data_IF_113584465863
#
_entry.id   IF_113584465863
#
_cell.length_a   1.000
_cell.length_b   1.000
_cell.length_c   1.000
_cell.angle_alpha   90.00
_cell.angle_beta   90.00
_cell.angle_gamma   90.00
#
_symmetry.space_group_name_H-M   'P 1'
#
loop_
_entity.id
_entity.type
_entity.pdbx_description
1 polymer ?
#
# COMPACT_ATOMS: atom_id res chain seq x y z
N UNK A 1 -6.91 19.93 8.80
CA UNK A 1 -6.53 21.28 9.20
C UNK A 1 -5.36 21.08 10.31
N UNK A 2 -4.09 21.90 10.11
CA UNK A 2 -3.22 21.62 10.72
C UNK A 2 -2.62 22.56 12.13
N UNK A 3 -3.96 24.06 11.83
CA UNK A 3 -4.12 25.20 12.64
C UNK A 3 -5.22 26.33 11.92
N UNK A 4 -5.56 27.03 12.80
CA UNK A 4 -6.22 28.13 11.67
C UNK A 4 -7.56 28.22 12.28
N UNK A 5 -8.20 29.05 11.76
CA UNK A 5 -9.83 28.87 12.50
C UNK A 5 -10.52 28.84 11.15
N UNK A 6 -11.52 27.71 11.09
CA UNK A 6 -12.15 27.61 9.45
C UNK A 6 -13.94 27.55 10.13
N UNK A 7 -14.32 28.39 9.62
CA UNK A 7 -16.07 28.97 9.68
C UNK A 7 -16.71 28.62 8.29
N UNK A 8 -17.94 27.38 8.97
CA UNK A 8 -18.97 27.45 7.99
C UNK A 8 -20.18 27.60 8.13
N UNK A 9 -20.80 28.40 7.20
CA UNK A 9 -22.36 28.88 7.61
C UNK A 9 -23.03 28.18 6.52
N UNK A 10 -23.20 26.90 6.88
CA UNK A 10 -24.20 25.70 6.36
C UNK A 10 -24.02 24.82 6.79
N UNK A 11 -24.87 23.53 6.26
CA UNK A 11 -25.21 21.80 6.19
C UNK A 11 -23.63 22.07 5.60
N UNK A 12 -22.98 20.59 6.57
CA UNK A 12 -21.76 19.88 6.32
C UNK A 12 -22.24 18.20 6.35
N UNK A 13 -22.34 18.26 5.03
CA UNK A 13 -22.66 16.05 4.95
C UNK A 13 -21.19 15.69 5.37
N UNK A 14 -21.33 14.13 6.05
CA UNK A 14 -20.27 13.60 6.61
C UNK A 14 -19.72 13.64 7.70
N UNK A 15 -18.64 13.14 7.92
CA UNK A 15 -17.82 13.05 9.35
C UNK A 15 -17.00 14.25 9.58
N UNK A 16 -17.65 15.55 10.22
CA UNK A 16 -16.56 16.97 10.32
C UNK A 16 -15.86 16.52 11.06
N UNK A 17 -14.65 17.27 11.26
CA UNK A 17 -13.79 17.46 11.89
C UNK A 17 -12.74 16.20 11.91
N UNK A 18 -12.76 15.07 11.11
CA UNK A 18 -12.56 13.80 11.76
C UNK A 18 -10.79 13.66 11.17
N UNK A 19 -10.36 14.82 10.71
CA UNK A 19 -8.83 14.30 9.96
C UNK A 19 -8.20 16.16 10.64
N UNK A 20 -8.70 16.72 11.29
CA UNK A 20 -8.43 18.17 12.18
C UNK A 20 -7.05 17.23 13.24
N UNK A 21 -5.97 17.93 13.11
CA UNK A 21 -5.19 17.67 13.29
C UNK A 21 -4.33 19.22 14.29
N UNK A 22 -5.11 20.20 14.19
CA UNK A 22 -4.82 21.42 14.89
C UNK A 22 -5.82 22.24 14.52
N UNK A 23 -5.85 23.30 15.40
CA UNK A 23 -6.90 24.43 14.87
C UNK A 23 -8.26 24.02 15.49
N UNK A 24 -9.47 25.60 15.16
CA UNK A 24 -10.56 25.27 15.20
C UNK A 24 -11.42 25.50 14.21
N UNK A 25 -12.54 25.33 14.63
CA UNK A 25 -13.84 24.71 13.39
C UNK A 25 -14.99 25.27 14.72
N UNK A 26 -15.51 26.40 13.33
CA UNK A 26 -17.16 26.88 13.67
C UNK A 26 -18.20 26.52 12.74
N UNK A 27 -18.96 26.16 13.05
CA UNK A 27 -20.00 25.64 12.08
C UNK A 27 -21.39 26.20 12.56
N UNK A 28 -22.11 26.81 11.68
CA UNK A 28 -23.43 27.37 11.54
C UNK A 28 -23.90 26.98 10.62
N UNK A 29 -25.32 25.53 11.10
CA UNK A 29 -25.88 24.75 10.04
C UNK A 29 -26.48 23.52 10.79
N UNK A 30 -26.63 22.28 10.11
CA UNK A 30 -27.29 20.66 10.20
C UNK A 30 -25.35 20.24 10.04
N UNK A 31 -25.52 19.27 10.88
CA UNK A 31 -23.67 17.93 10.42
C UNK A 31 -24.05 17.09 11.53
N UNK A 32 -23.22 15.64 11.30
CA UNK A 32 -23.41 14.61 12.42
C UNK A 32 -21.72 15.51 13.06
N UNK A 33 -22.05 15.71 14.29
CA UNK A 33 -20.96 15.86 15.47
C UNK A 33 -20.06 14.52 15.18
N UNK A 34 -19.17 15.27 15.24
CA UNK A 34 -18.20 14.06 15.85
C UNK A 34 -18.21 13.14 17.44
N UNK A 35 -17.98 11.97 17.59
CA UNK A 35 -18.54 11.04 18.35
C UNK A 35 -17.95 11.77 19.74
N UNK A 36 -17.07 12.61 19.78
CA UNK A 36 -16.49 13.31 20.93
C UNK A 36 -17.36 14.32 21.24
N UNK A 37 -18.31 15.05 20.66
CA UNK A 37 -19.19 16.03 20.70
C UNK A 37 -18.47 17.29 20.34
N UNK A 38 -19.78 18.67 19.29
CA UNK A 38 -19.61 19.35 19.20
C UNK A 38 -19.92 20.68 20.72
N UNK A 39 -19.52 21.75 20.88
CA UNK A 39 -19.89 22.53 22.22
C UNK A 39 -20.16 23.49 21.29
N UNK A 40 -21.79 24.32 21.86
CA UNK A 40 -21.59 25.09 21.69
C UNK A 40 -20.71 26.61 21.69
N UNK A 41 -20.21 27.18 20.45
CA UNK A 41 -19.37 28.44 20.56
C UNK A 41 -19.48 29.40 21.61
N UNK A 42 -18.34 29.51 22.54
CA UNK A 42 -18.62 30.62 23.93
C UNK A 42 -18.72 32.13 23.33
N UNK A 43 -19.53 32.73 24.07
CA UNK A 43 -19.52 34.43 24.29
C UNK A 43 -18.69 34.72 23.00
N UNK A 44 -17.42 34.54 23.79
CA UNK A 44 -15.88 35.52 23.04
C UNK A 44 -15.68 34.94 21.74
N UNK A 45 -15.85 33.73 21.67
CA UNK A 45 -15.59 33.13 20.14
C UNK A 45 -16.81 33.56 19.19
N UNK A 46 -18.05 33.38 19.59
CA UNK A 46 -18.69 34.05 18.73
C UNK A 46 -18.76 35.38 18.28
N UNK A 47 -18.38 35.85 19.41
CA UNK A 47 -18.01 37.62 18.98
C UNK A 47 -17.01 37.76 17.88
N UNK A 48 -15.63 36.80 18.09
CA UNK A 48 -15.12 37.03 17.08
C UNK A 48 -15.33 36.50 15.70
N UNK A 49 -16.37 34.97 15.49
CA UNK A 49 -16.49 34.65 14.52
C UNK A 49 -17.67 35.15 13.65
N UNK A 50 -18.37 35.74 14.61
CA UNK A 50 -19.22 37.00 13.76
C UNK A 50 -18.65 38.37 13.33
N UNK A 51 -17.77 38.78 13.96
CA UNK A 51 -16.89 40.10 13.38
C UNK A 51 -16.31 39.74 12.10
N UNK A 52 -15.50 38.04 12.26
CA UNK A 52 -14.76 37.87 10.69
C UNK A 52 -15.75 37.68 10.04
N UNK A 53 -16.49 36.87 9.59
CA UNK A 53 -17.54 37.37 8.55
C UNK A 53 -18.50 38.37 8.31
N UNK A 54 -18.75 39.37 9.39
CA UNK A 54 -19.03 40.62 8.74
C UNK A 54 -17.41 41.06 7.94
N UNK A 55 -16.26 41.03 8.68
CA UNK A 55 -15.31 41.64 7.57
C UNK A 55 -14.83 41.01 6.15
N UNK A 56 -15.55 39.56 6.32
CA UNK A 56 -15.87 38.95 4.57
C UNK A 56 -17.44 39.85 3.89
N UNK A 57 -18.07 40.38 4.39
CA UNK A 57 -19.56 40.40 3.98
C UNK A 57 -20.71 39.94 4.04
N UNK A 58 -20.85 39.06 5.14
CA UNK A 58 -21.47 38.23 5.48
C UNK A 58 -22.48 38.03 6.40
N UNK A 59 -23.53 38.36 6.70
CA UNK A 59 -24.53 38.98 7.76
C UNK A 59 -24.68 37.51 9.30
N UNK A 60 -23.98 37.85 10.19
CA UNK A 60 -23.80 36.48 11.16
C UNK A 60 -25.11 36.53 11.75
N UNK A 61 -26.01 37.35 11.45
CA UNK A 61 -27.33 37.70 12.36
C UNK A 61 -28.49 36.13 12.25
N UNK A 62 -28.24 35.59 13.34
CA UNK A 62 -29.50 34.03 13.29
C UNK A 62 -28.55 33.11 13.00
N UNK A 63 -27.30 33.02 12.77
CA UNK A 63 -26.50 31.91 13.16
C UNK A 63 -25.79 31.50 14.19
N UNK A 64 -26.46 30.43 14.51
CA UNK A 64 -25.86 29.60 15.91
C UNK A 64 -24.24 28.66 15.09
N UNK A 65 -23.46 28.96 15.94
CA UNK A 65 -21.89 28.66 16.06
C UNK A 65 -22.09 27.41 16.82
N UNK A 66 -21.90 26.08 16.46
CA UNK A 66 -20.88 24.88 16.80
C UNK A 66 -19.73 24.67 16.98
N UNK A 67 -19.12 24.67 18.17
CA UNK A 67 -17.33 24.44 17.80
C UNK A 67 -16.75 23.50 18.36
N UNK A 68 -15.81 23.14 17.34
CA UNK A 68 -14.99 21.69 17.31
C UNK A 68 -13.34 22.39 17.46
N UNK A 69 -12.77 21.65 18.75
CA UNK A 69 -11.16 21.65 19.03
C UNK A 69 -10.84 20.37 19.16
N UNK A 70 -9.65 20.67 18.91
CA UNK A 70 -8.37 19.19 19.05
C UNK A 70 -8.28 19.14 19.96
N UNK A 71 -8.63 19.79 21.38
CA UNK A 71 -8.39 19.36 22.68
C UNK A 71 -9.83 17.68 22.81
N UNK A 72 -11.06 17.93 21.69
CA UNK A 72 -11.81 17.17 21.79
C UNK A 72 -11.60 15.60 21.22
N UNK A 73 -10.66 16.73 19.80
CA UNK A 73 -10.13 15.53 19.03
C UNK A 73 -8.56 14.58 19.64
N UNK A 74 -8.31 14.27 20.26
CA UNK A 74 -6.61 13.90 21.25
C UNK A 74 -7.22 13.31 21.77
N UNK A 75 -8.91 13.18 22.27
CA UNK A 75 -9.28 11.72 22.54
C UNK A 75 -10.36 10.52 22.24
N UNK A 76 -10.03 10.58 21.02
CA UNK A 76 -10.09 9.09 19.73
C UNK A 76 -9.10 8.36 20.39
N UNK A 77 -9.90 7.31 21.24
CA UNK A 77 -9.05 5.97 21.27
C UNK A 77 -8.24 5.84 19.72
N UNK A 78 -6.90 5.31 19.73
CA UNK A 78 -6.24 4.87 18.46
C UNK A 78 -7.18 3.97 18.41
N UNK A 79 -7.57 3.70 16.81
CA UNK A 79 -8.87 3.07 16.50
C UNK A 79 -7.91 1.57 16.46
N UNK A 80 -8.48 1.08 17.45
CA UNK A 80 -7.32 -0.14 17.92
C UNK A 80 -7.49 -0.98 16.04
N UNK A 81 -6.30 -0.44 15.77
CA UNK A 81 -5.87 -1.45 14.45
C UNK A 81 -5.74 -2.70 14.93
N UNK A 82 -6.83 -3.38 14.41
CA UNK A 82 -6.92 -4.72 14.50
C UNK A 82 -6.15 -5.65 14.56
N UNK A 83 -5.39 -6.18 14.65
CA UNK A 83 -4.10 -7.05 14.75
C UNK A 83 -4.87 -7.70 13.67
N UNK A 84 -4.25 -7.69 12.00
CA UNK A 84 -4.34 -8.60 11.16
C UNK A 84 -3.37 -9.42 11.69
N UNK A 85 -3.79 -10.94 11.01
CA UNK A 85 -3.39 -12.36 11.17
C UNK A 85 -2.44 -12.25 10.55
N UNK A 86 -1.77 -12.83 11.23
CA UNK A 86 0.48 -13.31 10.87
C UNK A 86 0.23 -14.56 9.75
N UNK A 87 -0.64 -14.79 8.64
CA UNK A 87 -0.39 -15.70 7.06
C UNK A 87 0.94 -16.32 7.39
N UNK A 88 2.13 -15.59 6.91
CA UNK A 88 3.26 -15.94 6.34
C UNK A 88 3.85 -17.45 7.14
N UNK A 89 3.73 -16.93 8.68
CA UNK A 89 4.33 -18.42 9.74
C UNK A 89 3.48 -19.23 9.51
N UNK A 90 2.13 -19.27 8.76
CA UNK A 90 1.14 -20.64 9.03
C UNK A 90 1.59 -21.45 7.17
N UNK A 91 1.93 -20.61 6.77
CA UNK A 91 2.45 -21.18 5.14
C UNK A 91 3.57 -22.30 4.92
N UNK A 92 3.44 -23.16 4.50
CA UNK A 92 4.53 -23.55 4.43
C UNK A 92 4.90 -24.03 2.79
N UNK A 93 6.18 -24.00 2.35
CA UNK A 93 6.75 -24.41 1.29
C UNK A 93 7.01 -25.73 0.95
N UNK A 94 6.27 -26.59 -0.63
CA UNK A 94 6.24 -27.97 -0.49
C UNK A 94 6.91 -28.25 -1.84
N UNK A 95 8.39 -28.47 -2.11
CA UNK A 95 9.54 -29.67 -2.61
C UNK A 95 9.30 -29.63 -3.73
N UNK A 96 7.78 -30.47 -4.32
CA UNK A 96 7.57 -31.24 -5.34
C UNK A 96 5.98 -31.25 -5.49
N UNK A 97 5.64 -30.25 -6.06
CA UNK A 97 4.50 -30.55 -7.18
C UNK A 97 4.40 -31.76 -8.47
N UNK A 98 4.02 -32.45 -8.12
CA UNK A 98 3.87 -34.04 -8.82
C UNK A 98 4.52 -33.38 -10.33
N UNK A 99 4.22 -32.36 -10.96
CA UNK A 99 4.62 -32.05 -12.17
C UNK A 99 5.86 -31.64 -12.50
N UNK A 100 6.55 -30.94 -11.55
CA UNK A 100 8.35 -30.78 -11.61
C UNK A 100 9.44 -31.02 -10.95
N UNK A 101 10.70 -31.59 -11.44
CA UNK A 101 11.63 -32.32 -10.56
C UNK A 101 12.51 -30.89 -10.15
N UNK A 102 12.86 -31.19 -8.63
CA UNK A 102 14.06 -30.61 -8.36
C UNK A 102 15.12 -30.25 -9.61
N UNK A 103 15.67 -28.93 -9.39
CA UNK A 103 16.42 -28.34 -10.37
C UNK A 103 18.15 -29.10 -9.97
N UNK A 104 18.77 -29.09 -10.67
CA UNK A 104 20.18 -29.55 -10.35
C UNK A 104 21.29 -28.41 -10.30
N UNK A 105 21.97 -27.92 -8.94
CA UNK A 105 23.08 -27.35 -9.13
C UNK A 105 23.94 -26.96 -9.60
N UNK A 106 24.22 -26.25 -10.87
CA UNK A 106 25.06 -26.12 -11.99
C UNK A 106 25.13 -26.71 -13.43
N UNK A 107 23.52 -27.07 -12.95
CA UNK A 107 23.08 -28.13 -14.47
C UNK A 107 22.13 -27.36 -14.78
N UNK A 108 20.99 -27.38 -14.30
CA UNK A 108 19.57 -26.40 -14.41
C UNK A 108 20.05 -25.03 -13.74
N UNK A 109 19.81 -23.96 -14.65
CA UNK A 109 19.72 -22.71 -14.26
C UNK A 109 18.51 -22.02 -13.59
N UNK A 110 18.83 -20.76 -12.59
CA UNK A 110 17.90 -20.27 -11.88
C UNK A 110 18.50 -18.93 -12.21
N UNK A 111 17.34 -18.44 -12.70
CA UNK A 111 17.51 -16.71 -12.74
C UNK A 111 15.89 -16.46 -11.64
N UNK A 112 16.56 -15.52 -10.47
CA UNK A 112 15.33 -15.01 -9.32
C UNK A 112 15.23 -13.44 -9.99
N UNK A 113 15.78 -13.07 -10.80
CA UNK A 113 15.92 -11.64 -11.48
C UNK A 113 14.43 -11.14 -11.71
N UNK A 114 14.34 -9.91 -11.64
CA UNK A 114 13.05 -9.48 -11.66
C UNK A 114 13.45 -7.58 -12.52
N UNK A 115 12.91 -7.62 -13.76
CA UNK A 115 12.59 -6.27 -14.44
C UNK A 115 11.75 -5.51 -14.19
N UNK A 116 12.01 -4.06 -13.82
CA UNK A 116 10.69 -3.26 -13.35
C UNK A 116 11.20 -2.17 -14.46
N UNK A 117 9.35 -1.57 -15.69
CA UNK A 117 9.68 -0.89 -16.58
C UNK A 117 10.16 -1.49 -17.60
N UNK A 118 10.12 -2.92 -18.28
CA UNK A 118 10.99 -3.14 -19.30
C UNK A 118 10.68 -2.26 -20.81
N UNK A 119 9.99 -0.86 -20.70
CA UNK A 119 9.91 -0.19 -22.19
C UNK A 119 10.13 1.36 -21.86
N UNK A 120 10.97 1.23 -20.60
CA UNK A 120 12.06 2.42 -19.91
C UNK A 120 13.08 2.90 -20.37
N UNK A 121 13.90 3.96 -20.98
CA UNK A 121 15.07 4.28 -21.43
C UNK A 121 16.36 3.47 -20.74
N UNK A 122 15.96 3.58 -19.06
CA UNK A 122 16.56 2.81 -18.05
C UNK A 122 15.89 2.06 -17.10
N UNK A 123 15.31 0.65 -17.78
CA UNK A 123 14.81 -0.11 -16.92
C UNK A 123 15.49 -0.66 -15.76
N UNK A 124 14.63 -0.99 -14.59
CA UNK A 124 15.20 -1.45 -13.84
C UNK A 124 14.86 -2.77 -13.56
N UNK A 125 16.72 -3.41 -13.56
CA UNK A 125 17.07 -4.93 -13.80
C UNK A 125 17.66 -5.06 -11.81
N UNK A 126 16.93 -6.30 -11.38
CA UNK A 126 17.67 -6.59 -10.24
C UNK A 126 17.80 -8.49 -10.50
N UNK A 127 19.05 -8.37 -9.70
CA UNK A 127 19.28 -9.82 -10.29
C UNK A 127 19.05 -10.76 -9.47
N UNK A 128 18.07 -10.37 -8.29
CA UNK A 128 17.20 -10.93 -6.85
C UNK A 128 16.02 -10.21 -7.25
N UNK A 129 14.40 -10.62 -6.83
CA UNK A 129 13.22 -10.13 -7.34
C UNK A 129 13.05 -9.17 -5.67
N UNK A 130 14.00 -8.40 -5.26
CA UNK A 130 14.54 -7.74 -3.89
C UNK A 130 14.62 -6.08 -4.04
N UNK A 131 13.91 -5.66 -3.99
CA UNK A 131 13.86 -4.20 -3.77
C UNK A 131 14.39 -3.57 -2.32
N UNK A 132 15.27 -2.82 -2.07
CA UNK A 132 16.04 -2.63 -0.66
C UNK A 132 16.27 -0.78 -0.45
N UNK A 133 16.47 -0.62 0.74
CA UNK A 133 17.16 0.56 0.82
C UNK A 133 18.54 0.16 1.94
N UNK A 134 19.40 1.09 1.45
CA UNK A 134 20.41 1.42 1.68
C UNK A 134 21.90 1.39 1.47
N UNK A 135 22.97 0.29 1.67
CA UNK A 135 24.19 0.60 0.61
C UNK A 135 24.05 0.14 -0.82
N UNK A 136 24.68 0.97 -1.49
CA UNK A 136 24.50 0.25 -3.44
C UNK A 136 23.08 -0.11 -3.66
N UNK A 137 21.99 0.60 -3.21
CA UNK A 137 20.45 -0.01 -3.46
C UNK A 137 20.10 1.12 -4.74
N UNK A 138 19.07 0.65 -5.24
CA UNK A 138 18.33 1.63 -6.26
C UNK A 138 18.16 2.73 -5.34
N UNK A 139 18.60 4.10 -6.19
CA UNK A 139 17.83 5.34 -6.14
C UNK A 139 16.55 5.72 -6.26
N UNK A 140 16.22 5.01 -5.14
CA UNK A 140 14.08 5.86 -5.71
C UNK A 140 14.08 6.89 -4.58
N UNK A 141 13.23 7.18 -5.68
CA UNK A 141 12.65 8.60 -5.30
C UNK A 141 10.92 8.49 -5.02
N UNK A 142 10.31 9.09 -3.58
CA UNK A 142 9.31 8.38 -3.28
C UNK A 142 8.31 9.38 -3.31
N UNK A 143 7.43 10.36 -3.86
CA UNK A 143 5.90 10.87 -3.75
C UNK A 143 5.15 10.55 -3.03
N UNK A 144 4.95 11.24 -1.96
CA UNK A 144 4.42 10.96 -1.15
C UNK A 144 2.74 12.26 -1.54
N UNK A 145 1.81 11.28 -2.25
CA UNK A 145 0.88 12.07 -2.92
C UNK A 145 0.72 13.77 -2.63
N UNK A 146 -0.05 14.32 -1.67
CA UNK A 146 -0.47 16.03 -1.93
C UNK A 146 0.68 16.23 -0.52
N UNK A 147 2.11 15.49 -0.89
CA UNK A 147 3.02 16.77 -0.17
C UNK A 147 3.60 17.42 -1.73
N UNK A 148 5.03 18.12 -1.63
CA UNK A 148 5.72 18.40 -2.70
C UNK A 148 6.17 17.45 -3.54
N UNK A 149 6.18 16.96 -4.40
CA UNK A 149 7.07 16.53 -5.76
C UNK A 149 8.88 16.35 -5.15
N UNK A 150 9.29 15.08 -4.81
CA UNK A 150 10.77 15.13 -4.84
C UNK A 150 11.42 15.44 -6.40
N UNK A 151 12.72 15.54 -6.39
CA UNK A 151 13.37 15.88 -7.79
C UNK A 151 13.50 14.07 -8.19
N UNK A 152 12.70 13.67 -9.27
CA UNK A 152 13.15 12.68 -9.85
C UNK A 152 14.15 12.59 -11.01
N UNK A 153 15.62 13.54 -11.24
CA UNK A 153 16.24 13.69 -12.08
C UNK A 153 17.25 12.36 -11.75
N UNK A 154 17.86 12.67 -10.31
CA UNK A 154 18.54 11.10 -10.09
C UNK A 154 18.39 10.08 -9.81
N UNK A 155 16.97 9.58 -9.33
CA UNK A 155 16.84 8.39 -9.49
C UNK A 155 16.36 7.46 -10.44
N UNK A 156 16.75 5.87 -9.96
CA UNK A 156 16.33 5.11 -10.87
C UNK A 156 14.95 4.63 -10.79
N UNK A 157 14.40 4.84 -9.95
CA UNK A 157 13.01 4.08 -10.03
C UNK A 157 12.04 5.43 -8.74
N UNK A 158 10.65 5.91 -9.63
CA UNK A 158 9.96 6.64 -8.96
C UNK A 158 8.62 6.06 -8.56
N UNK A 159 8.59 6.09 -6.94
CA UNK A 159 7.23 5.72 -6.81
C UNK A 159 6.45 6.92 -6.17
N UNK A 160 5.28 6.58 -6.58
CA UNK A 160 3.99 7.36 -5.93
C UNK A 160 3.36 6.80 -5.26
N UNK A 161 3.14 7.22 -3.88
CA UNK A 161 2.90 6.38 -3.07
C UNK A 161 1.58 6.93 -2.11
N UNK A 162 0.34 6.42 -2.17
CA UNK A 162 -1.15 6.60 -1.64
C UNK A 162 -1.04 6.19 -0.65
N UNK A 163 -0.52 5.15 0.08
CA UNK A 163 -0.58 5.09 1.74
C UNK A 163 -0.16 6.00 2.37
N UNK A 164 0.68 6.80 1.82
CA UNK A 164 0.90 8.31 3.07
C UNK A 164 0.09 9.27 3.26
N UNK A 165 -1.15 8.31 4.23
CA UNK A 165 -2.59 9.61 4.80
C UNK A 165 -3.27 9.10 5.72
N UNK A 166 -3.78 9.52 6.10
CA UNK A 166 -5.07 9.32 7.20
C UNK A 166 -6.48 8.85 6.17
N UNK A 167 -5.76 8.98 5.21
CA UNK A 167 -7.09 8.96 4.12
C UNK A 167 -7.25 7.70 3.45
N UNK A 168 -8.49 7.10 3.77
CA UNK A 168 -8.60 5.64 2.89
C UNK A 168 -8.62 6.19 1.50
N UNK A 169 -9.23 7.00 1.59
CA UNK A 169 -9.14 7.62 -0.05
C UNK A 169 -8.85 9.04 -0.29
N UNK A 170 -7.77 9.72 -1.00
CA UNK A 170 -7.20 10.93 -0.89
C UNK A 170 -8.40 11.65 -1.54
N UNK A 171 -8.93 13.16 -0.98
CA UNK A 171 -10.26 13.69 -1.23
C UNK A 171 -9.48 14.68 -2.44
N UNK A 172 -8.25 15.00 -3.25
CA UNK A 172 -7.70 14.80 -4.57
C UNK A 172 -7.69 14.19 -5.45
N UNK A 173 -8.07 12.85 -5.41
CA UNK A 173 -8.29 11.43 -6.19
C UNK A 173 -9.57 11.10 -5.73
N UNK A 174 -10.66 11.97 -6.65
CA UNK A 174 -11.65 11.59 -6.63
C UNK A 174 -12.43 10.35 -7.77
N UNK A 175 -11.41 10.22 -8.89
CA UNK A 175 -11.41 9.49 -9.95
C UNK A 175 -10.51 9.03 -10.30
N UNK A 176 -10.63 7.81 -11.34
CA UNK A 176 -9.17 6.77 -11.99
C UNK A 176 -8.65 7.90 -12.54
N UNK A 177 -9.03 9.05 -12.97
CA UNK A 177 -8.60 9.39 -14.12
C UNK A 177 -7.02 11.08 -13.24
N UNK A 178 -7.42 11.22 -12.15
CA UNK A 178 -6.31 11.92 -11.20
C UNK A 178 -5.23 10.97 -10.76
N UNK A 179 -5.37 9.38 -10.68
CA UNK A 179 -4.17 9.27 -10.57
C UNK A 179 -3.24 8.75 -12.21
N UNK A 180 -4.22 8.83 -12.63
CA UNK A 180 -3.24 8.54 -14.36
C UNK A 180 -2.67 9.78 -15.16
N UNK A 181 -3.11 11.20 -14.19
CA UNK A 181 -2.70 12.27 -14.36
C UNK A 181 -1.13 12.05 -13.51
N UNK A 182 -1.02 11.84 -12.52
CA UNK A 182 0.23 12.03 -11.09
C UNK A 182 1.13 11.31 -12.23
N UNK A 183 0.99 10.05 -12.23
CA UNK A 183 1.92 8.87 -12.73
C UNK A 183 2.12 9.66 -14.25
N UNK A 184 1.67 10.30 -15.29
CA UNK A 184 2.09 10.91 -16.64
C UNK A 184 3.11 11.94 -16.05
N UNK A 185 2.68 12.87 -14.97
CA UNK A 185 3.31 14.01 -14.76
C UNK A 185 4.67 13.50 -14.00
N UNK A 186 4.91 11.98 -13.05
CA UNK A 186 6.18 11.75 -13.22
C UNK A 186 7.03 11.15 -14.22
N UNK A 187 6.34 10.85 -15.18
CA UNK A 187 6.71 9.79 -16.05
C UNK A 187 7.34 11.36 -17.11
N UNK A 188 6.72 12.36 -17.22
CA UNK A 188 6.78 13.54 -18.02
C UNK A 188 8.07 14.71 -17.51
N UNK A 189 8.21 14.47 -15.91
CA UNK A 189 9.42 14.46 -15.38
C UNK A 189 10.51 14.06 -15.41
N UNK A 190 10.78 12.72 -15.19
CA UNK A 190 11.27 11.67 -16.02
C UNK A 190 11.78 11.18 -17.15
N UNK A 191 11.25 12.21 -18.18
CA UNK A 191 11.42 11.74 -19.17
C UNK A 191 11.11 10.48 -20.25
N UNK A 192 10.38 9.62 -19.12
CA UNK A 192 10.58 8.28 -19.07
C UNK A 192 11.64 7.69 -19.33
N UNK A 193 12.28 8.23 -18.27
CA UNK A 193 13.45 7.66 -17.84
C UNK A 193 13.66 6.41 -17.45
N UNK A 194 12.82 6.68 -16.13
CA UNK A 194 12.91 5.26 -14.89
C UNK A 194 11.84 4.63 -14.84
N UNK A 195 11.56 3.03 -14.15
CA UNK A 195 9.91 2.97 -13.79
C UNK A 195 9.44 3.76 -12.86
N UNK A 196 8.36 3.67 -12.67
CA UNK A 196 7.24 4.38 -12.12
C UNK A 196 6.10 3.04 -11.39
N UNK A 197 6.51 3.10 -10.23
CA UNK A 197 5.63 1.73 -9.07
C UNK A 197 4.56 3.18 -8.42
N UNK A 198 3.79 2.15 -8.06
CA UNK A 198 2.56 2.93 -7.41
C UNK A 198 2.60 2.03 -6.02
N UNK A 199 2.61 2.85 -4.83
CA UNK A 199 2.29 1.74 -4.01
C UNK A 199 0.92 2.23 -2.90
N UNK A 200 0.34 1.34 -2.75
CA UNK A 200 -1.01 1.34 -2.27
C UNK A 200 -1.01 0.59 -0.74
N UNK A 201 -1.74 0.82 0.21
CA UNK A 201 -2.16 -0.09 1.46
C UNK A 201 -2.77 -1.36 0.61
N UNK A 202 -2.47 -2.44 1.03
CA UNK A 202 -3.72 -3.98 1.05
C UNK A 202 -5.02 -3.45 1.80
N UNK A 203 -6.08 -3.84 1.00
CA UNK A 203 -7.61 -3.32 0.91
C UNK A 203 -8.42 -3.65 -0.45
N UNK A 204 -8.91 -2.27 -0.59
CA UNK A 204 -9.70 -2.29 -1.87
C UNK A 204 -8.90 -2.76 -3.18
N UNK A 205 -8.10 -3.91 -3.16
CA UNK A 205 -7.56 -4.18 -4.14
C UNK A 205 -8.28 -4.49 -5.72
N UNK A 206 -9.72 -4.74 -5.47
CA UNK A 206 -10.42 -4.86 -7.02
C UNK A 206 -10.66 -3.19 -7.78
N UNK A 207 -10.50 -2.47 -6.56
CA UNK A 207 -10.94 -1.35 -7.14
C UNK A 207 -9.73 -0.45 -7.74
N UNK A 208 -8.79 -0.92 -6.93
CA UNK A 208 -6.82 -0.16 -7.00
C UNK A 208 -6.50 -0.92 -8.22
N UNK A 209 -7.21 -1.75 -8.43
CA UNK A 209 -6.16 -2.65 -9.41
C UNK A 209 -6.99 -2.90 -11.07
N UNK A 210 -8.29 -1.71 -10.72
CA UNK A 210 -9.43 -1.51 -12.26
C UNK A 210 -8.70 -0.33 -12.45
N UNK A 211 -9.22 0.76 -11.99
CA UNK A 211 -7.62 1.45 -11.67
C UNK A 211 -6.67 1.94 -12.61
N UNK A 212 -5.84 0.96 -11.88
CA UNK A 212 -4.13 0.94 -12.03
C UNK A 212 -4.29 -0.18 -13.54
N UNK A 213 -4.96 -0.49 -13.97
CA UNK A 213 -4.75 -1.51 -15.18
C UNK A 213 -5.13 -0.76 -16.31
N UNK A 214 -5.86 0.65 -16.45
CA UNK A 214 -6.08 1.33 -17.66
C UNK A 214 -4.93 2.24 -17.59
N UNK A 215 -3.76 2.32 -16.64
CA UNK A 215 -2.86 3.89 -16.15
C UNK A 215 -1.31 3.04 -16.48
N UNK A 216 -1.57 1.81 -16.68
CA UNK A 216 -0.20 0.97 -16.77
C UNK A 216 1.07 1.88 -16.01
N UNK A 217 0.65 1.47 -14.65
CA UNK A 217 2.44 1.78 -13.65
C UNK A 217 3.23 0.50 -13.93
N UNK A 218 4.23 0.62 -14.06
CA UNK A 218 5.51 -0.35 -14.57
C UNK A 218 5.18 -1.01 -13.35
N UNK A 219 4.69 -1.38 -11.80
CA UNK A 219 4.44 -2.19 -11.03
C UNK A 219 3.71 -1.08 -9.75
N UNK A 220 3.19 -2.29 -8.86
CA UNK A 220 3.00 -1.70 -7.61
C UNK A 220 3.35 -2.42 -6.35
N UNK A 221 3.80 -1.47 -5.42
CA UNK A 221 4.18 -1.74 -3.81
C UNK A 221 2.58 -2.37 -3.46
N UNK A 222 2.50 -3.38 -2.62
CA UNK A 222 1.53 -3.45 -2.02
C UNK A 222 2.13 -3.29 -0.42
N UNK A 223 1.82 -2.34 0.20
CA UNK A 223 2.43 -1.76 1.52
C UNK A 223 1.18 -2.37 2.73
N UNK A 224 1.40 -2.79 4.02
CA UNK A 224 0.54 -3.06 4.93
C UNK A 224 -0.82 -2.23 5.05
N UNK A 225 -1.86 -2.64 5.62
CA UNK A 225 -3.32 -2.06 4.84
C UNK A 225 -4.07 -2.56 6.19
N UNK A 226 -5.62 -2.65 5.75
CA UNK A 226 -6.51 -3.38 6.11
C UNK A 226 -6.46 -4.95 5.99
N UNK A 227 -6.09 -5.21 5.17
CA UNK A 227 -5.91 -6.62 4.68
C UNK A 227 -4.44 -7.26 4.57
N UNK A 228 -4.10 -8.71 5.36
CA UNK A 228 -2.92 -9.19 5.28
C UNK A 228 -2.07 -9.24 3.71
N UNK A 229 -0.96 -8.54 3.58
CA UNK A 229 -0.30 -8.78 2.58
C UNK A 229 -0.59 -10.27 1.66
N UNK A 230 -0.34 -11.19 1.78
CA UNK A 230 -0.29 -12.40 1.77
C UNK A 230 -2.16 -12.53 0.74
N UNK A 231 -2.39 -12.25 1.62
CA UNK A 231 -4.54 -12.62 1.02
C UNK A 231 -4.24 -11.52 -0.32
N UNK A 232 -3.69 -10.04 -0.16
CA UNK A 232 -3.89 -9.23 -1.27
C UNK A 232 -2.91 -9.58 -2.22
N UNK A 233 -2.29 -10.18 -2.03
CA UNK A 233 -0.88 -11.03 -3.45
C UNK A 233 -2.21 -11.77 -3.72
N UNK A 234 -2.44 -12.45 -3.00
CA UNK A 234 -3.60 -13.98 -3.80
C UNK A 234 -4.70 -13.32 -4.40
N UNK A 235 -5.47 -12.39 -3.82
CA UNK A 235 -6.61 -11.68 -5.09
C UNK A 235 -6.08 -11.05 -6.14
N UNK A 236 -4.86 -10.39 -6.17
CA UNK A 236 -4.00 -9.91 -7.13
C UNK A 236 -3.29 -10.79 -8.01
N UNK A 237 -3.17 -11.70 -7.85
CA UNK A 237 -2.05 -12.67 -8.59
C UNK A 237 -2.82 -12.82 -10.45
N UNK A 238 -3.70 -12.64 -10.75
CA UNK A 238 -4.02 -12.96 -12.18
C UNK A 238 -3.51 -11.24 -13.07
N UNK A 239 -3.20 -10.52 -12.07
CA UNK A 239 -2.61 -9.20 -12.51
C UNK A 239 -1.83 -9.08 -13.78
N UNK A 240 -1.95 -8.36 -14.46
CA UNK A 240 -0.49 -8.44 -15.24
C UNK A 240 1.11 -7.50 -14.96
N UNK A 241 0.16 -6.39 -14.16
CA UNK A 241 1.22 -5.66 -13.23
C UNK A 241 1.77 -6.50 -12.34
N UNK A 242 3.22 -6.00 -12.27
CA UNK A 242 4.38 -6.69 -11.43
C UNK A 242 3.75 -6.46 -9.81
N UNK A 243 3.96 -7.47 -8.91
CA UNK A 243 3.14 -6.88 -7.74
C UNK A 243 4.63 -7.32 -6.48
N UNK A 244 5.06 -5.96 -6.04
CA UNK A 244 5.76 -6.00 -4.98
C UNK A 244 5.17 -6.03 -3.55
N UNK A 245 5.70 -6.96 -2.84
CA UNK A 245 5.25 -7.35 -1.41
C UNK A 245 6.11 -6.36 -0.50
N UNK A 246 5.60 -5.60 0.04
CA UNK A 246 6.31 -4.53 1.23
C UNK A 246 6.55 -5.46 2.87
N UNK A 247 7.68 -5.58 3.39
CA UNK A 247 7.76 -5.79 4.58
C UNK A 247 9.52 -5.26 5.17
N UNK A 248 9.07 -5.41 6.48
CA UNK A 248 10.27 -5.07 7.01
C UNK A 248 11.46 -5.95 7.11
N UNK A 249 11.49 -7.16 6.91
CA UNK A 249 12.60 -8.48 7.19
C UNK A 249 11.84 -9.63 6.34
N UNK A 250 12.99 -9.94 5.65
CA UNK A 250 12.30 -11.42 5.09
C UNK A 250 13.58 -12.23 5.27
N UNK A 251 13.14 -13.56 5.73
CA UNK A 251 14.18 -14.51 5.07
C UNK A 251 13.69 -14.92 3.52
N UNK A 252 14.97 -16.39 2.98
CA UNK A 252 14.42 -16.79 2.01
C UNK A 252 13.11 -17.18 1.61
N UNK A 253 12.85 -17.77 3.04
CA UNK A 253 11.59 -19.03 2.87
C UNK A 253 10.78 -18.28 2.86
N UNK A 254 10.08 -17.00 3.39
CA UNK A 254 9.91 -15.62 3.80
C UNK A 254 9.09 -14.97 2.19
N UNK A 255 10.64 -14.81 1.29
CA UNK A 255 10.36 -14.16 -0.11
C UNK A 255 9.70 -15.38 -0.98
N UNK A 256 10.39 -16.69 -0.56
CA UNK A 256 9.57 -17.89 -1.83
C UNK A 256 8.19 -17.86 -1.60
N UNK A 257 7.52 -17.51 -0.04
CA UNK A 257 6.35 -17.95 0.25
C UNK A 257 5.45 -17.16 -0.65
N UNK A 258 6.00 -15.59 -0.84
CA UNK A 258 5.68 -14.39 -1.32
C UNK A 258 5.35 -14.20 -2.68
N UNK A 259 6.37 -14.63 -3.37
CA UNK A 259 6.83 -14.84 -4.52
C UNK A 259 5.61 -16.21 -5.38
N UNK A 260 5.50 -17.05 -4.52
CA UNK A 260 4.25 -18.27 -5.03
C UNK A 260 3.15 -18.04 -4.30
N UNK A 261 2.91 -16.59 -3.66
CA UNK A 261 1.21 -16.13 -3.21
C UNK A 261 0.97 -15.43 -4.45
N UNK A 262 1.74 -14.72 -5.58
CA UNK A 262 1.74 -14.17 -6.74
C UNK A 262 2.76 -12.84 -6.53
N UNK A 263 3.47 -12.85 -5.72
CA UNK A 263 4.18 -11.45 -5.72
C UNK A 263 5.69 -11.17 -6.77
N UNK A 264 5.99 -10.91 -7.70
CA UNK A 264 7.01 -10.13 -8.32
C UNK A 264 8.22 -10.09 -7.74
N UNK A 265 8.20 -9.75 -6.70
CA UNK A 265 9.47 -9.67 -5.80
C UNK A 265 8.95 -8.43 -4.64
N UNK A 266 9.95 -8.67 -3.67
CA UNK A 266 9.50 -8.17 -2.25
C UNK A 266 10.52 -6.64 -2.31
N UNK A 267 10.00 -5.66 -1.61
CA UNK A 267 10.24 -4.50 -0.81
C UNK A 267 10.74 -4.49 0.44
N UNK A 268 12.00 -4.61 0.57
CA UNK A 268 12.42 -4.34 2.22
C UNK A 268 12.58 -3.09 3.01
N UNK A 269 11.90 -3.06 3.68
CA UNK A 269 12.06 -1.33 4.47
C UNK A 269 12.74 -1.25 5.32
N UNK A 270 13.47 -2.31 6.18
CA UNK A 270 14.49 -2.50 6.89
C UNK A 270 15.89 -2.25 6.19
N UNK A 271 16.76 -1.69 7.11
CA UNK A 271 18.25 -1.58 6.49
C UNK A 271 19.30 -3.33 6.44
N UNK A 272 19.26 -3.29 5.31
CA UNK A 272 19.86 -4.61 4.40
C UNK A 272 21.45 -4.60 3.97
N UNK A 273 22.77 -5.21 4.88
CA UNK A 273 23.77 -4.87 4.59
C UNK A 273 24.19 -5.89 2.48
N UNK A 274 25.05 -5.06 1.77
CA UNK A 274 25.13 -6.05 0.55
C UNK A 274 25.50 -7.77 1.15
N UNK A 275 26.27 -7.91 2.42
CA UNK A 275 26.27 -9.33 2.64
C UNK A 275 25.85 -10.44 2.57
N UNK A 276 24.30 -9.51 3.21
CA UNK A 276 22.98 -10.30 4.25
C UNK A 276 22.27 -10.45 2.39
N UNK A 277 22.29 -9.40 1.71
CA UNK A 277 21.70 -9.70 0.67
C UNK A 277 21.92 -10.52 -0.22
N UNK A 278 23.45 -11.08 -0.68
CA UNK A 278 24.11 -11.83 -1.47
C UNK A 278 23.59 -13.38 -0.80
N UNK A 279 23.91 -13.09 0.61
CA UNK A 279 23.44 -14.43 1.42
C UNK A 279 21.80 -15.27 1.25
N UNK A 280 21.01 -14.07 0.84
CA UNK A 280 19.77 -14.30 0.79
C UNK A 280 19.01 -14.75 -0.47
N UNK A 281 19.94 -13.76 -1.20
CA UNK A 281 20.01 -14.32 -3.40
C UNK A 281 20.66 -16.02 -3.31
N UNK A 282 21.26 -16.32 -2.54
CA UNK A 282 21.91 -17.86 -2.82
C UNK A 282 21.48 -18.47 -2.14
N UNK A 283 20.38 -18.15 -1.17
CA UNK A 283 19.31 -19.04 -0.57
C UNK A 283 17.76 -19.23 -1.49
N UNK A 284 17.86 -18.08 -1.85
CA UNK A 284 17.09 -17.99 -2.77
C UNK A 284 16.62 -18.99 -4.16
N UNK A 285 17.87 -18.53 -5.20
CA UNK A 285 17.95 -19.21 -6.47
C UNK A 285 18.34 -20.73 -5.91
N UNK A 286 18.74 -21.53 -4.35
CA UNK A 286 18.52 -22.71 -4.15
C UNK A 286 17.11 -23.20 -3.97
N UNK A 287 16.72 -22.41 -3.15
CA UNK A 287 15.66 -22.35 -2.48
C UNK A 287 14.22 -22.78 -4.18
N UNK A 288 14.55 -21.94 -4.64
CA UNK A 288 13.93 -22.01 -6.11
C UNK A 288 14.11 -23.20 -6.99
N UNK A 289 15.27 -23.60 -6.64
CA UNK A 289 15.54 -24.89 -7.77
C UNK A 289 14.92 -26.18 -6.42
N UNK A 290 15.15 -26.16 -5.86
CA UNK A 290 14.79 -27.12 -4.90
C UNK A 290 12.93 -27.40 -4.87
N UNK A 291 12.62 -26.43 -5.23
CA UNK A 291 10.91 -26.52 -5.49
C UNK A 291 10.34 -26.42 -6.99
N UNK A 292 11.75 -26.88 -7.76
CA UNK A 292 12.00 -27.31 -9.32
C UNK A 292 11.50 -26.06 -10.50
N UNK A 293 11.66 -24.53 -9.97
CA UNK A 293 11.58 -23.21 -10.82
C UNK A 293 12.96 -22.69 -10.68
N UNK A 294 12.78 -22.36 -11.96
CA UNK A 294 13.66 -21.14 -12.99
C UNK A 294 13.79 -20.42 -12.75
N UNK A 295 12.39 -19.84 -12.66
CA UNK A 295 12.14 -18.15 -12.34
C UNK A 295 11.11 -17.89 -11.30
N UNK A 296 10.97 -16.76 -11.17
CA UNK A 296 9.82 -16.38 -10.30
C UNK A 296 8.46 -16.93 -10.78
N UNK A 297 8.36 -16.60 -11.96
CA UNK A 297 7.15 -16.93 -12.59
C UNK A 297 6.42 -18.64 -12.60
N UNK A 298 7.60 -19.53 -12.40
CA UNK A 298 7.86 -20.98 -12.23
C UNK A 298 6.82 -21.21 -10.99
N UNK A 299 6.72 -20.56 -9.88
CA UNK A 299 6.30 -20.52 -8.31
C UNK A 299 4.71 -19.71 -8.66
N UNK A 300 4.22 -20.42 -7.46
CA UNK A 300 2.50 -20.71 -7.42
C UNK A 300 2.34 -21.22 -6.24
N UNK A 301 1.07 -20.96 -5.79
CA UNK A 301 0.40 -21.83 -4.84
C UNK A 301 0.30 -23.17 -4.85
N UNK A 302 0.64 -23.73 -5.75
CA UNK A 302 1.21 -25.22 -5.59
C UNK A 302 2.41 -25.72 -5.10
N UNK A 303 3.13 -24.88 -4.67
CA UNK A 303 4.71 -24.87 -4.04
C UNK A 303 3.89 -24.28 -2.70
N UNK A 304 2.80 -24.13 -2.03
CA UNK A 304 2.69 -23.64 -0.62
C UNK A 304 1.46 -24.81 -0.59
N UNK A 305 1.07 -24.84 1.00
CA UNK A 305 0.06 -25.63 1.82
C UNK A 305 0.00 -24.60 2.69
N UNK A 306 -1.06 -24.42 2.94
CA UNK A 306 -1.74 -23.52 4.37
C UNK A 306 -2.00 -24.60 5.63
N UNK A 307 -1.69 -24.61 6.90
CA UNK A 307 -1.60 -25.32 7.76
C UNK A 307 -2.88 -25.02 8.85
N UNK A 308 -3.64 -24.44 8.02
CA UNK A 308 -4.84 -24.18 8.57
C UNK A 308 -6.14 -23.41 8.12
N UNK A 309 -7.34 -23.77 7.74
CA UNK A 309 -9.28 -23.69 7.44
C UNK A 309 -8.44 -21.92 6.73
N UNK A 310 -8.34 -21.23 7.95
CA UNK A 310 -8.20 -19.95 8.34
C UNK A 310 -7.39 -19.13 7.22
N UNK A 311 -6.08 -19.57 6.90
CA UNK A 311 -5.07 -18.96 5.74
C UNK A 311 -5.69 -19.86 4.81
N UNK A 312 -5.69 -20.73 4.68
CA UNK A 312 -6.19 -21.56 3.21
C UNK A 312 -7.76 -20.49 2.59
N UNK A 313 -8.69 -19.92 3.47
CA UNK A 313 -9.49 -19.47 2.81
C UNK A 313 -9.02 -17.78 2.80
N UNK A 314 -8.02 -17.31 2.94
CA UNK A 314 -7.90 -16.28 2.96
C UNK A 314 -6.78 -15.79 1.73
N UNK A 315 -6.10 -16.72 1.46
CA UNK A 315 -5.03 -16.65 0.66
C UNK A 315 -5.59 -17.51 -0.61
N UNK A 316 -6.46 -18.48 -1.02
CA UNK A 316 -6.84 -19.39 -1.67
C UNK A 316 -5.50 -20.66 -1.84
N UNK A 317 -4.48 -20.55 -0.85
CA UNK A 317 -3.82 -21.80 -1.26
C UNK A 317 -4.06 -23.16 -0.32
N UNK A 318 -4.04 -24.43 -1.13
CA UNK A 318 -4.52 -25.80 -0.33
C UNK A 318 -4.31 -25.55 0.66
N UNK A 319 -5.29 -26.24 1.64
CA UNK A 319 -4.81 -26.54 3.04
C UNK A 319 -3.80 -28.10 2.92
N UNK A 320 -3.40 -28.00 3.49
CA UNK A 320 -2.07 -29.31 4.07
C UNK A 320 -3.00 -30.75 4.33
N UNK A 321 -3.00 -31.66 3.27
CA UNK A 321 -3.05 -32.81 3.12
C UNK A 321 -4.30 -32.85 1.72
N UNK A 322 -4.68 -31.44 1.27
CA UNK A 322 -5.77 -31.53 0.63
C UNK A 322 -4.70 -30.66 -0.54
N UNK A 323 -4.77 -31.31 -1.91
CA UNK A 323 -4.61 -30.73 -3.51
C UNK A 323 -5.17 -29.82 -4.19
N UNK A 324 -5.95 -29.32 -3.77
CA UNK A 324 -7.26 -28.34 -4.10
C UNK A 324 -7.53 -27.11 -3.18
N UNK A 325 -7.80 -25.82 -3.11
CA UNK A 325 -8.02 -25.18 -2.03
C UNK A 325 -9.75 -25.39 -1.85
N UNK A 326 -9.86 -25.42 -0.46
CA UNK A 326 -11.16 -25.46 0.26
C UNK A 326 -12.52 -24.76 -0.74
N UNK A 327 -13.21 -25.22 -1.28
CA UNK A 327 -14.33 -24.28 -1.66
C UNK A 327 -15.49 -23.20 -0.53
N UNK A 328 -15.10 -22.32 -0.58
CA UNK A 328 -15.98 -21.12 1.02
C UNK A 328 -17.61 -22.29 0.82
N UNK A 329 -17.80 -22.82 0.86
CA UNK A 329 -19.26 -23.27 0.90
C UNK A 329 -19.26 -24.88 1.18
N UNK A 330 -18.48 -25.37 1.64
CA UNK A 330 -18.77 -26.71 2.60
C UNK A 330 -18.99 -26.62 3.96
N UNK A 331 -20.21 -26.30 4.29
CA UNK A 331 -20.45 -26.06 5.45
C UNK A 331 -22.19 -26.71 5.41
#
# INVERSE_FOLDING_TARGET
MHGGTVVVAGNVSGDAARYMTGGKLFIAGDFTPPDIGAKPASPAERKIVQKLLQEHGIDPQGLDFQGISETAISQLPEVEQEELPELLSRLRLVAAVLKRRPRRPGLDPVNPGLTLGPDTEEPLNLTIPILWQGEHAPQMATWNVGTRPPDFSQCNLAIVDLSAGRLPRRLDMERPDDLAQVIELVRQDTRNRVPVLVRLPAGDLSGDMSVLSGMAPDGVILARGGVPVEAALSAARDSRLPMLAETRQASSHDVLKLLALGSAGVMLTGKVTLSKLGKLGDKLTHGMGALGAGSVGDLGPENLRALDQEVASLTGVPLAGYDAPLPMWRH
#
